data_IF_834281795629
#
_entry.id   IF_834281795629
#
_cell.length_a   1.000
_cell.length_b   1.000
_cell.length_c   1.000
_cell.angle_alpha   90.00
_cell.angle_beta   90.00
_cell.angle_gamma   90.00
#
_symmetry.space_group_name_H-M   'P 1'
#
loop_
_entity.id
_entity.type
_entity.pdbx_description
1 polymer ?
#
# COMPACT_ATOMS: atom_id res chain seq x y z
N UNK A 1 -30.32 16.36 20.92
CA UNK A 1 -30.25 16.13 19.82
C UNK A 1 -29.15 15.61 19.41
N UNK A 2 -29.25 14.50 18.48
CA UNK A 2 -28.47 13.70 17.45
C UNK A 2 -28.09 14.73 16.82
N UNK A 3 -26.48 14.65 16.17
CA UNK A 3 -26.46 15.19 14.89
C UNK A 3 -25.21 13.97 14.34
N UNK A 4 -25.22 13.77 12.68
CA UNK A 4 -24.33 12.89 12.25
C UNK A 4 -23.88 13.61 11.24
N UNK A 5 -22.53 13.76 11.03
CA UNK A 5 -21.47 13.81 9.53
C UNK A 5 -20.78 12.87 9.46
N UNK A 6 -20.73 13.08 8.04
CA UNK A 6 -19.85 12.05 6.79
C UNK A 6 -19.15 13.05 5.91
N UNK A 7 -17.62 12.86 6.03
CA UNK A 7 -16.92 13.28 4.46
C UNK A 7 -16.13 12.82 3.84
N UNK A 8 -15.96 12.77 2.67
CA UNK A 8 -15.33 11.84 2.02
C UNK A 8 -14.14 12.32 0.85
N UNK A 9 -12.67 12.56 1.14
CA UNK A 9 -11.75 13.19 0.50
C UNK A 9 -10.95 12.11 -0.35
N UNK A 10 -10.70 12.09 -1.04
CA UNK A 10 -9.84 11.64 -2.64
C UNK A 10 -8.64 12.44 -3.03
N UNK A 11 -7.82 12.12 -3.03
CA UNK A 11 -6.27 12.78 -2.74
C UNK A 11 -5.18 12.16 -3.71
N UNK A 12 -5.30 12.29 -5.08
CA UNK A 12 -4.28 12.04 -5.99
C UNK A 12 -3.04 12.29 -6.08
N UNK A 13 -1.35 11.66 -5.92
CA UNK A 13 -0.61 12.29 -5.33
C UNK A 13 0.05 12.40 -6.96
N UNK A 14 1.40 13.23 -6.97
CA UNK A 14 2.14 13.44 -8.28
C UNK A 14 2.91 12.36 -8.55
N UNK A 15 3.18 11.26 -7.49
CA UNK A 15 3.89 10.10 -7.40
C UNK A 15 3.43 8.93 -7.63
N UNK A 16 4.01 7.86 -7.75
CA UNK A 16 4.00 6.39 -7.31
C UNK A 16 4.72 5.62 -6.37
N UNK A 17 4.58 6.50 -5.01
CA UNK A 17 5.70 6.70 -4.29
C UNK A 17 5.24 5.73 -3.06
N UNK A 18 3.27 6.06 -2.63
CA UNK A 18 2.37 5.15 -1.42
C UNK A 18 3.17 3.45 -0.96
N UNK A 19 3.44 3.46 -2.30
CA UNK A 19 3.12 1.70 -1.87
C UNK A 19 4.96 0.85 -2.31
N UNK A 20 6.00 2.08 -2.08
CA UNK A 20 7.38 1.96 -3.12
C UNK A 20 7.26 0.63 -3.29
N UNK A 21 6.62 0.36 -5.04
CA UNK A 21 6.97 -0.63 -5.51
C UNK A 21 6.93 0.33 -7.01
N UNK A 22 7.57 1.26 -7.47
CA UNK A 22 7.95 1.61 -8.23
C UNK A 22 9.42 1.07 -9.48
N UNK A 23 9.51 0.62 -8.56
CA UNK A 23 11.10 0.05 -9.50
C UNK A 23 10.71 -1.84 -9.78
N UNK A 24 12.41 -2.56 -10.47
CA UNK A 24 12.45 -3.78 -10.14
C UNK A 24 12.97 -4.78 -9.63
N UNK A 25 12.07 -5.86 -9.29
CA UNK A 25 12.60 -6.88 -8.85
C UNK A 25 14.38 -7.15 -8.87
N UNK A 26 15.37 -6.90 -8.09
CA UNK A 26 16.65 -7.18 -7.73
C UNK A 26 16.94 -8.59 -8.59
N UNK A 27 18.16 -9.07 -9.18
CA UNK A 27 18.58 -10.30 -9.56
C UNK A 27 19.00 -10.66 -8.09
N UNK A 28 17.78 -11.85 -8.00
CA UNK A 28 18.67 -12.59 -6.68
C UNK A 28 20.15 -13.16 -6.54
N UNK A 29 20.66 -13.34 -7.90
CA UNK A 29 22.28 -14.45 -7.84
C UNK A 29 23.30 -12.64 -6.86
N UNK A 30 22.54 -11.62 -7.08
CA UNK A 30 23.48 -10.64 -6.36
C UNK A 30 23.53 -10.80 -5.06
N UNK A 31 22.88 -11.20 -4.09
CA UNK A 31 22.41 -11.28 -2.95
C UNK A 31 23.59 -12.71 -2.56
N UNK A 32 24.00 -13.75 -2.98
CA UNK A 32 25.20 -14.19 -2.86
C UNK A 32 26.06 -13.56 -2.78
N UNK A 33 26.44 -12.40 -3.43
CA UNK A 33 27.95 -11.78 -3.36
C UNK A 33 28.25 -10.72 -1.69
N UNK A 34 27.00 -10.94 -1.52
CA UNK A 34 27.28 -10.03 -0.26
C UNK A 34 26.47 -10.62 1.28
N UNK A 35 25.75 -12.08 0.87
CA UNK A 35 25.14 -12.64 1.85
C UNK A 35 25.66 -14.12 1.84
N UNK A 36 25.54 -14.56 2.98
CA UNK A 36 25.90 -15.94 3.03
C UNK A 36 24.93 -16.75 4.43
N UNK A 37 24.84 -17.81 4.28
CA UNK A 37 24.20 -19.07 5.50
C UNK A 37 22.47 -18.49 5.79
N UNK A 38 22.34 -18.62 6.05
CA UNK A 38 20.79 -18.11 7.04
C UNK A 38 20.18 -17.07 6.26
N UNK A 39 20.84 -15.73 6.40
CA UNK A 39 20.45 -14.29 5.87
C UNK A 39 20.32 -14.88 4.06
N UNK A 40 21.25 -15.26 3.20
CA UNK A 40 20.93 -15.52 1.76
C UNK A 40 19.27 -16.20 1.71
N UNK A 41 19.48 -17.28 2.14
CA UNK A 41 17.77 -18.31 2.10
C UNK A 41 17.16 -16.86 2.55
N UNK A 42 16.94 -16.36 3.48
CA UNK A 42 16.24 -15.62 3.80
C UNK A 42 15.65 -14.18 2.63
N UNK A 43 16.93 -13.59 2.12
CA UNK A 43 16.94 -12.86 1.26
C UNK A 43 16.28 -13.27 -0.02
N UNK A 44 16.20 -14.85 -0.03
CA UNK A 44 16.20 -15.50 -1.54
C UNK A 44 15.07 -15.58 -1.59
N UNK A 45 14.67 -15.64 -0.29
CA UNK A 45 12.81 -16.27 0.19
C UNK A 45 11.87 -15.09 -0.16
N UNK A 46 12.38 -13.73 0.49
CA UNK A 46 11.58 -12.81 0.75
C UNK A 46 12.07 -11.70 -0.35
N UNK A 47 12.89 -11.63 -0.79
CA UNK A 47 12.85 -10.32 -2.17
C UNK A 47 11.45 -10.35 -2.82
N UNK A 48 10.85 -11.51 -3.40
CA UNK A 48 9.98 -11.58 -4.23
C UNK A 48 8.88 -12.80 -3.46
N UNK A 49 8.02 -11.98 -2.62
CA UNK A 49 6.83 -12.76 -2.42
C UNK A 49 6.11 -12.89 -3.76
N UNK A 50 5.73 -12.85 -4.79
CA UNK A 50 4.71 -13.15 -5.62
C UNK A 50 4.32 -14.79 -6.09
N UNK A 51 3.57 -15.18 -6.26
CA UNK A 51 2.82 -16.84 -5.71
C UNK A 51 3.59 -17.36 -7.28
N UNK A 52 4.58 -17.93 -7.02
CA UNK A 52 5.72 -18.66 -8.02
C UNK A 52 4.97 -19.86 -8.96
N UNK A 53 3.78 -20.31 -8.43
CA UNK A 53 2.68 -21.04 -9.05
C UNK A 53 1.75 -20.39 -9.98
N UNK A 54 1.48 -19.04 -9.88
CA UNK A 54 1.11 -18.10 -10.89
C UNK A 54 1.47 -18.04 -12.36
N UNK A 55 0.50 -18.99 -13.03
CA UNK A 55 0.64 -18.62 -14.99
C UNK A 55 0.87 -17.15 -14.91
N UNK A 56 0.06 -16.46 -14.24
CA UNK A 56 -0.30 -15.22 -15.03
C UNK A 56 0.82 -14.41 -14.40
N UNK A 57 1.74 -14.49 -13.39
CA UNK A 57 2.44 -13.53 -12.98
C UNK A 57 3.80 -14.54 -12.36
N UNK A 58 4.68 -15.47 -13.36
CA UNK A 58 5.30 -16.04 -12.98
C UNK A 58 6.68 -14.86 -12.63
N UNK A 59 7.37 -15.97 -11.55
CA UNK A 59 8.73 -15.05 -11.00
C UNK A 59 9.89 -15.36 -12.52
N UNK A 60 10.65 -14.12 -12.76
CA UNK A 60 11.73 -14.37 -13.08
C UNK A 60 12.71 -14.91 -12.24
N UNK A 61 13.56 -15.87 -12.48
CA UNK A 61 14.83 -16.10 -11.70
C UNK A 61 15.67 -14.92 -11.78
N UNK A 62 15.99 -14.21 -12.82
CA UNK A 62 16.83 -13.20 -13.29
C UNK A 62 16.72 -12.11 -12.77
N UNK A 63 15.02 -11.65 -12.13
CA UNK A 63 14.55 -10.21 -11.33
C UNK A 63 13.97 -9.58 -12.26
N UNK A 64 14.60 -8.20 -12.45
CA UNK A 64 13.95 -7.27 -13.41
C UNK A 64 12.44 -6.76 -13.84
N UNK A 65 11.79 -7.82 -13.35
CA UNK A 65 10.23 -7.30 -13.82
C UNK A 65 9.51 -6.41 -12.84
N UNK A 66 8.55 -5.68 -13.03
CA UNK A 66 8.26 -4.19 -11.94
C UNK A 66 7.36 -4.96 -11.32
N UNK A 67 7.45 -3.90 -10.13
CA UNK A 67 6.76 -4.54 -8.78
C UNK A 67 5.58 -3.69 -8.47
N UNK A 68 5.19 -2.71 -9.40
CA UNK A 68 3.99 -1.80 -9.46
C UNK A 68 4.30 -1.01 -10.99
N UNK A 69 3.05 -0.17 -11.29
CA UNK A 69 3.13 0.63 -12.59
C UNK A 69 3.66 1.64 -12.20
N UNK A 70 5.05 2.26 -12.56
CA UNK A 70 5.35 3.65 -12.32
C UNK A 70 4.58 4.66 -13.26
N UNK A 71 3.75 4.46 -14.14
CA UNK A 71 2.93 4.85 -15.15
C UNK A 71 2.19 5.44 -14.28
N UNK A 72 1.66 5.34 -13.25
CA UNK A 72 0.20 5.77 -12.37
C UNK A 72 0.64 6.17 -11.25
N UNK A 73 0.06 7.18 -10.64
CA UNK A 73 0.44 7.94 -9.63
C UNK A 73 -1.21 7.28 -8.92
N UNK A 74 0.11 7.13 -7.79
CA UNK A 74 -0.85 6.88 -6.83
C UNK A 74 -2.20 8.01 -6.10
N UNK A 75 -2.89 6.97 -5.45
CA UNK A 75 -3.69 7.96 -4.43
C UNK A 75 -4.33 6.96 -3.03
N UNK A 76 -4.64 7.93 -2.44
CA UNK A 76 -5.58 7.22 -0.79
C UNK A 76 -7.15 8.49 -0.87
N UNK A 77 -7.69 7.48 -0.08
CA UNK A 77 -8.90 8.38 0.31
C UNK A 77 -9.03 8.91 2.03
N UNK A 78 -9.62 9.63 2.38
CA UNK A 78 -10.23 9.95 3.76
C UNK A 78 -11.52 9.44 4.10
N UNK A 79 -11.86 8.75 4.95
CA UNK A 79 -13.13 8.94 5.00
C UNK A 79 -13.70 9.34 6.52
N UNK A 80 -14.60 10.04 7.00
CA UNK A 80 -14.61 10.90 8.39
C UNK A 80 -15.86 10.94 8.46
N UNK A 81 -16.44 10.56 9.93
CA UNK A 81 -17.82 9.97 10.90
C UNK A 81 -17.80 10.98 11.75
N UNK A 82 -18.19 12.06 12.13
CA UNK A 82 -18.83 12.59 12.99
C UNK A 82 -20.05 12.72 13.56
N UNK A 83 -19.70 12.20 15.29
CA UNK A 83 -21.31 12.08 16.13
C UNK A 83 -21.16 13.07 17.03
N UNK A 84 -22.61 13.88 16.99
CA UNK A 84 -22.62 14.86 17.74
C UNK A 84 -24.19 14.30 18.94
N UNK A 85 -24.01 14.86 20.23
CA UNK A 85 -25.19 14.39 20.99
C UNK A 85 -25.07 15.86 21.72
N UNK A 86 -25.95 16.61 22.08
CA UNK A 86 -25.95 17.43 22.91
C UNK A 86 -27.39 17.21 23.64
N UNK A 87 -27.45 17.89 24.90
CA UNK A 87 -27.97 17.00 26.30
C UNK A 87 -28.80 18.82 26.61
N UNK A 88 -29.92 18.57 27.72
CA UNK A 88 -30.40 19.89 28.02
C UNK A 88 -30.46 21.09 27.32
N UNK A 89 -31.04 20.80 26.06
CA UNK A 89 -31.50 22.03 24.93
C UNK A 89 -33.20 22.22 25.35
N UNK A 90 -33.39 23.32 25.89
CA UNK A 90 -34.94 24.09 26.19
C UNK A 90 -34.97 24.64 24.98
N UNK A 91 -36.45 24.39 24.52
CA UNK A 91 -36.78 24.97 23.56
C UNK A 91 -37.56 26.34 23.88
N UNK A 92 -37.15 27.35 23.93
CA UNK A 92 -38.01 28.84 24.42
C UNK A 92 -38.96 28.61 23.48
N UNK A 93 -40.72 28.78 23.62
CA UNK A 93 -41.57 28.66 22.69
C UNK A 93 -41.85 30.40 23.06
N UNK A 94 -41.90 31.06 22.01
CA UNK A 94 -42.46 32.06 21.52
C UNK A 94 -43.88 32.05 21.23
#
# INVERSE_FOLDING_TARGET
>A
MLNLRTEFLYRILSTDYLDDVSTKYINPQVFANHLSGTMLNDALVLSDRRNKASDAYPVNPDGGQIRGNPKNNDAYFTFNIKLGLTFGREKIRH
#
